data_IF_971235685772
#
_entry.id   IF_971235685772
#
_cell.length_a   1.000
_cell.length_b   1.000
_cell.length_c   1.000
_cell.angle_alpha   90.00
_cell.angle_beta   90.00
_cell.angle_gamma   90.00
#
_symmetry.space_group_name_H-M   'P 1'
#
loop_
_entity.id
_entity.type
_entity.pdbx_description
1 polymer ?
#
# COMPACT_ATOMS: atom_id res chain seq x y z
N UNK A 1 -32.09 1.84 -9.13
CA UNK A 1 -31.36 1.23 -8.22
C UNK A 1 -29.63 1.06 -8.45
N UNK A 2 -29.52 1.44 -7.66
CA UNK A 2 -28.18 2.16 -6.86
C UNK A 2 -27.81 0.67 -6.98
N UNK A 3 -26.52 0.13 -8.20
CA UNK A 3 -25.42 -0.44 -7.58
C UNK A 3 -24.53 0.19 -6.53
N UNK A 4 -25.28 -0.28 -5.50
CA UNK A 4 -24.08 -0.20 -4.22
C UNK A 4 -22.89 -1.48 -4.77
N UNK A 5 -21.55 -0.16 -5.28
CA UNK A 5 -20.12 -1.06 -5.53
C UNK A 5 -19.90 -1.40 -4.48
N UNK A 6 -20.11 -2.91 -3.83
CA UNK A 6 -19.46 -3.51 -2.86
C UNK A 6 -17.87 -3.27 -2.97
N UNK A 7 -17.12 -2.56 -2.08
CA UNK A 7 -15.71 -2.87 -2.30
C UNK A 7 -15.58 -3.69 -2.24
N UNK A 8 -14.31 -4.26 -2.04
CA UNK A 8 -13.32 -6.07 -2.20
C UNK A 8 -13.15 -5.81 -0.09
N UNK A 9 -13.65 -6.60 0.39
CA UNK A 9 -13.54 -6.67 1.49
C UNK A 9 -11.85 -7.19 1.92
N UNK A 10 -11.53 -6.29 2.44
CA UNK A 10 -10.19 -6.19 2.54
C UNK A 10 -9.88 -6.49 4.15
N UNK A 11 -8.90 -7.71 4.60
CA UNK A 11 -8.90 -7.71 6.28
C UNK A 11 -7.99 -7.00 6.52
N UNK A 12 -7.00 -6.45 5.97
CA UNK A 12 -5.82 -5.33 6.72
C UNK A 12 -5.19 -4.72 5.97
N UNK A 13 -5.52 -3.24 6.50
CA UNK A 13 -5.00 -2.07 5.66
C UNK A 13 -3.25 -1.77 6.68
N UNK A 14 -2.77 -1.34 5.38
CA UNK A 14 -1.15 -1.32 5.73
C UNK A 14 -1.16 -0.18 5.58
N UNK A 15 -0.61 1.06 6.19
CA UNK A 15 -0.16 2.60 5.94
C UNK A 15 1.33 2.74 6.28
N UNK A 16 2.30 3.03 5.25
CA UNK A 16 3.70 3.35 5.43
C UNK A 16 3.79 4.82 4.87
N UNK A 17 4.32 5.35 5.49
CA UNK A 17 4.91 6.87 5.34
C UNK A 17 5.91 6.81 4.66
N UNK A 18 6.37 7.50 3.57
CA UNK A 18 7.54 7.62 3.17
C UNK A 18 8.36 8.65 2.93
N UNK A 19 9.49 8.97 2.89
CA UNK A 19 10.72 9.74 2.74
C UNK A 19 12.03 9.15 2.14
N UNK A 20 11.82 9.37 1.11
CA UNK A 20 13.25 9.29 -0.21
C UNK A 20 13.68 7.55 0.02
N UNK A 21 13.11 6.66 0.31
CA UNK A 21 13.55 5.33 0.34
C UNK A 21 12.79 3.96 -1.12
N UNK A 22 13.64 4.91 -2.11
CA UNK A 22 13.27 3.47 -3.08
C UNK A 22 13.61 2.38 -3.93
N UNK A 23 14.63 2.46 -2.97
CA UNK A 23 14.92 0.84 -2.57
C UNK A 23 14.69 0.08 -1.49
N UNK A 24 14.69 0.20 -0.66
CA UNK A 24 14.00 -0.28 0.68
C UNK A 24 12.44 -0.43 0.25
N UNK A 25 11.43 0.51 -0.53
CA UNK A 25 10.32 -0.42 -0.46
C UNK A 25 10.06 -1.36 -1.16
N UNK A 26 11.22 -1.75 -1.99
CA UNK A 26 10.50 -2.96 -3.23
C UNK A 26 10.70 -4.56 -1.74
N UNK A 27 12.00 -4.07 -1.10
CA UNK A 27 11.98 -4.96 -0.07
C UNK A 27 10.87 -5.23 1.15
N UNK A 28 10.61 -4.18 1.55
CA UNK A 28 9.41 -4.25 2.52
C UNK A 28 8.27 -4.80 2.01
N UNK A 29 7.78 -4.26 0.29
CA UNK A 29 6.77 -4.92 -0.10
C UNK A 29 6.89 -6.27 -0.09
N UNK A 30 7.48 -6.97 -0.77
CA UNK A 30 8.11 -8.37 -0.99
C UNK A 30 8.02 -9.13 0.39
N UNK A 31 8.58 -8.22 1.68
CA UNK A 31 8.24 -8.94 2.93
C UNK A 31 6.63 -9.33 3.58
N UNK A 32 6.08 -7.69 2.80
CA UNK A 32 4.78 -7.56 3.33
C UNK A 32 3.70 -8.71 2.47
N UNK A 33 3.71 -9.12 1.70
CA UNK A 33 3.34 -9.90 0.41
C UNK A 33 3.50 -11.27 1.13
N UNK A 34 4.99 -11.80 0.76
CA UNK A 34 5.13 -13.32 1.48
C UNK A 34 4.60 -13.61 3.27
N UNK A 35 4.20 -12.75 4.27
CA UNK A 35 3.79 -12.47 5.11
C UNK A 35 2.40 -13.10 5.39
N UNK A 36 1.68 -12.08 4.31
CA UNK A 36 0.07 -12.04 4.59
C UNK A 36 -0.99 -12.37 4.01
N UNK A 37 -0.08 -12.26 2.27
CA UNK A 37 -0.92 -12.57 1.28
C UNK A 37 -1.50 -14.02 0.76
N UNK A 38 -0.81 -14.84 1.37
CA UNK A 38 -1.82 -16.27 2.05
C UNK A 38 -2.55 -16.20 2.86
N UNK A 39 -3.03 -15.35 3.62
CA UNK A 39 -4.01 -15.89 4.86
C UNK A 39 -5.16 -14.40 5.10
N UNK A 40 -4.55 -13.53 4.10
CA UNK A 40 -5.46 -12.06 4.34
C UNK A 40 -5.68 -11.50 3.29
N UNK A 41 -6.92 -10.44 2.93
CA UNK A 41 -7.08 -9.95 1.89
C UNK A 41 -6.08 -8.07 2.22
N UNK A 42 -5.44 -7.66 1.57
CA UNK A 42 -4.81 -6.54 2.04
C UNK A 42 -4.20 -5.23 1.49
N UNK A 43 -4.33 -4.12 1.49
CA UNK A 43 -3.96 -3.03 1.09
C UNK A 43 -2.92 -2.60 1.29
N UNK A 44 -1.73 -2.19 0.69
CA UNK A 44 -0.83 -1.22 1.03
C UNK A 44 -0.90 0.28 0.89
N UNK A 45 -0.96 1.57 1.45
CA UNK A 45 -1.09 2.80 1.53
C UNK A 45 -0.02 3.58 1.44
N UNK A 46 0.68 4.03 0.44
CA UNK A 46 1.99 4.63 1.17
C UNK A 46 1.47 6.14 1.09
N UNK A 47 1.99 6.65 2.01
CA UNK A 47 2.27 8.17 2.46
C UNK A 47 3.06 9.08 2.08
N UNK A 48 2.52 9.92 1.11
CA UNK A 48 4.43 10.75 0.72
C UNK A 48 3.66 11.65 2.68
N UNK A 49 4.86 12.07 3.33
CA UNK A 49 4.84 12.84 4.38
C UNK A 49 5.58 14.24 4.16
N UNK A 50 5.57 14.68 2.93
CA UNK A 50 5.93 15.71 2.96
C UNK A 50 7.62 15.52 1.53
N UNK A 51 7.97 14.69 1.32
CA UNK A 51 8.74 14.58 -0.05
C UNK A 51 9.09 16.03 -0.94
N UNK A 52 9.82 16.41 -1.21
CA UNK A 52 10.43 17.44 -2.01
C UNK A 52 10.25 16.71 -3.78
N UNK A 53 10.61 15.54 -3.71
CA UNK A 53 10.63 15.21 -5.01
C UNK A 53 9.85 14.36 -6.07
N UNK A 54 9.14 15.04 -6.87
CA UNK A 54 7.97 14.82 -7.69
C UNK A 54 7.53 12.87 -8.50
N UNK A 55 7.99 12.19 -7.20
CA UNK A 55 8.15 10.99 -7.20
C UNK A 55 7.04 10.50 -7.96
N UNK A 56 5.62 10.88 -7.48
CA UNK A 56 4.27 10.06 -7.59
C UNK A 56 3.62 11.23 -8.76
N UNK A 57 4.13 11.51 -10.24
CA UNK A 57 3.64 11.62 -11.16
C UNK A 57 3.72 10.42 -12.04
N UNK A 58 2.52 9.37 -12.26
CA UNK A 58 2.25 8.52 -13.46
C UNK A 58 0.82 8.25 -13.41
#
# INVERSE_FOLDING_TARGET
>A
MENSKESPEVDISIVVPLYNEEESLAELTTAIEDSISATYSYEVIFVDDGSTDTSFQV
#
